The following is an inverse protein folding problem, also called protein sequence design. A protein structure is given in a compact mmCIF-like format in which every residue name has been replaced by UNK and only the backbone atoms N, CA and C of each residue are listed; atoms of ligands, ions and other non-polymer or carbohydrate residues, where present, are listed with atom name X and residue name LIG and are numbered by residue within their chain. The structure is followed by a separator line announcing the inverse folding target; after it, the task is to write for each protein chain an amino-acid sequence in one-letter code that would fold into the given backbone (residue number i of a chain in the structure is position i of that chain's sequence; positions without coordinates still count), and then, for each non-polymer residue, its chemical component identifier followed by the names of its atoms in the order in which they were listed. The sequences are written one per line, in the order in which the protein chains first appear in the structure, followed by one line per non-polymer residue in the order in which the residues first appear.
data_IF_052173497027
#
_entry.id   IF_052173497027
#
_cell.length_a   1.000
_cell.length_b   1.000
_cell.length_c   1.000
_cell.angle_alpha   90.00
_cell.angle_beta   90.00
_cell.angle_gamma   90.00
#
_symmetry.space_group_name_H-M   'P 1'
#
loop_
_entity.id
_entity.type
_entity.pdbx_description
1 polymer ?
#
# COMPACT_ATOMS: atom_id res chain seq x y z
N UNK A 1 -15.44 0.26 6.50
CA UNK A 1 -14.76 0.49 7.20
C UNK A 1 -13.12 1.29 6.24
N UNK A 2 -12.88 -0.06 5.75
CA UNK A 2 -11.51 -0.19 4.55
C UNK A 2 -12.28 0.57 3.33
N UNK A 3 -12.96 0.66 2.98
CA UNK A 3 -13.71 0.85 1.53
C UNK A 3 -13.57 2.97 1.98
N UNK A 4 -14.25 3.34 2.91
CA UNK A 4 -14.29 4.62 3.67
C UNK A 4 -12.67 5.22 3.60
N UNK A 5 -11.88 4.56 4.57
CA UNK A 5 -10.28 4.71 4.20
C UNK A 5 -9.83 5.03 3.21
N UNK A 6 -9.75 4.35 2.82
CA UNK A 6 -8.93 4.29 1.24
C UNK A 6 -9.89 5.06 0.27
N UNK A 7 -9.70 5.88 -0.77
CA UNK A 7 -10.13 6.21 -1.86
C UNK A 7 -10.62 5.51 -2.89
N UNK A 8 -9.52 4.74 -3.77
CA UNK A 8 -9.94 3.78 -4.59
C UNK A 8 -8.97 2.48 -3.90
N UNK A 9 -9.88 1.39 -4.48
CA UNK A 9 -9.20 0.14 -4.56
C UNK A 9 -9.13 -0.59 -5.84
N UNK A 10 -8.32 -0.97 -6.41
CA UNK A 10 -7.87 -1.46 -7.80
C UNK A 10 -7.05 -2.74 -7.44
N UNK A 11 -8.20 -3.67 -8.08
CA UNK A 11 -7.63 -5.35 -7.80
C UNK A 11 -7.14 -5.60 -9.10
N UNK A 12 -6.69 -6.46 -9.39
CA UNK A 12 -5.98 -7.14 -10.63
C UNK A 12 -5.90 -8.42 -10.54
N UNK A 13 -6.45 -8.79 -11.57
CA UNK A 13 -6.66 -10.53 -11.35
C UNK A 13 -7.70 -11.34 -10.39
N UNK A 14 -8.31 -10.90 -9.79
CA UNK A 14 -9.16 -11.42 -9.34
C UNK A 14 -9.78 -12.78 -9.55
N UNK A 15 -9.64 -13.20 -11.12
CA UNK A 15 -10.51 -14.26 -11.24
C UNK A 15 -9.32 -15.34 -10.91
N UNK A 16 -7.95 -15.56 -10.21
CA UNK A 16 -7.03 -16.08 -10.32
C UNK A 16 -7.41 -16.95 -8.92
N UNK A 17 -8.34 -16.26 -8.06
CA UNK A 17 -8.49 -16.41 -6.83
C UNK A 17 -9.47 -17.77 -6.83
N UNK A 18 -9.69 -19.21 -6.96
CA UNK A 18 -10.35 -20.11 -6.70
C UNK A 18 -11.97 -19.70 -6.37
N UNK A 19 -12.92 -19.74 -6.81
CA UNK A 19 -14.17 -19.57 -5.86
C UNK A 19 -14.83 -20.75 -5.11
N UNK A 20 -13.87 -21.92 -5.34
CA UNK A 20 -14.05 -23.27 -4.35
C UNK A 20 -12.61 -24.06 -4.22
N UNK A 21 -12.96 -24.43 -3.51
CA UNK A 21 -11.85 -25.40 -3.15
C UNK A 21 -10.92 -25.54 -1.55
N UNK A 22 -9.43 -25.60 -1.87
CA UNK A 22 -8.76 -25.40 -0.14
C UNK A 22 -8.03 -24.19 -0.88
N UNK A 23 -7.50 -22.79 -0.71
CA UNK A 23 -7.30 -22.07 -1.23
C UNK A 23 -6.48 -21.39 -0.34
N UNK A 24 -4.76 -21.09 -0.45
CA UNK A 24 -4.30 -20.09 1.05
C UNK A 24 -3.85 -18.76 0.01
N UNK A 25 -4.41 -17.66 0.32
CA UNK A 25 -4.20 -16.18 0.07
C UNK A 25 -2.65 -16.05 0.75
N UNK A 26 -1.41 -16.04 0.57
CA UNK A 26 -0.23 -15.37 0.47
C UNK A 26 -0.28 -13.94 0.47
N UNK A 27 0.28 -13.26 1.08
CA UNK A 27 0.00 -11.88 0.95
C UNK A 27 0.97 -11.19 1.72
N UNK A 28 1.87 -10.12 0.72
CA UNK A 28 2.96 -9.15 1.98
C UNK A 28 2.11 -8.17 2.93
N UNK A 29 2.92 -7.90 3.78
CA UNK A 29 2.43 -7.30 5.26
C UNK A 29 3.00 -6.06 5.42
N UNK A 30 2.37 -5.10 4.39
CA UNK A 30 3.26 -3.71 5.36
C UNK A 30 2.21 -2.66 5.84
N UNK A 31 1.39 -3.54 6.25
CA UNK A 31 0.34 -2.61 7.04
C UNK A 31 -0.95 -3.12 8.32
N UNK A 32 -0.17 -4.01 8.73
CA UNK A 32 -0.90 -4.68 9.97
C UNK A 32 -2.40 -5.28 9.60
N UNK A 33 -3.17 -4.68 10.70
CA UNK A 33 -4.60 -5.62 10.12
C UNK A 33 -5.54 -4.76 8.68
N UNK A 34 -4.87 -3.69 7.65
CA UNK A 34 -5.08 -3.39 6.81
C UNK A 34 -5.15 -4.68 6.04
N UNK A 35 -3.69 -5.25 5.97
CA UNK A 35 -3.88 -6.29 4.69
C UNK A 35 -4.68 -7.44 4.79
N UNK A 36 -4.71 -7.94 5.84
CA UNK A 36 -5.95 -9.01 5.78
C UNK A 36 -7.41 -8.59 5.88
N UNK A 37 -7.63 -7.40 5.91
CA UNK A 37 -8.82 -7.09 5.92
C UNK A 37 -9.04 -6.60 4.66
N UNK A 38 -8.01 -6.12 3.63
CA UNK A 38 -7.99 -6.17 2.35
C UNK A 38 -8.28 -7.03 1.27
N UNK A 39 -7.43 -8.76 1.42
CA UNK A 39 -7.44 -9.28 0.89
C UNK A 39 -8.76 -10.33 1.10
N UNK A 40 -9.42 -10.23 1.98
CA UNK A 40 -10.89 -10.35 2.77
C UNK A 40 -12.03 -10.20 1.89
N UNK A 41 -11.85 -8.76 1.40
CA UNK A 41 -12.53 -8.05 0.57
C UNK A 41 -12.83 -7.90 -0.43
N UNK A 42 -11.21 -8.30 -1.25
CA UNK A 42 -11.12 -8.96 -2.32
C UNK A 42 -11.18 -9.55 -3.15
N UNK A 43 -11.34 -10.47 -1.94
CA UNK A 43 -10.68 -12.03 -2.42
C UNK A 43 -11.71 -12.68 -2.86
N UNK A 44 -13.44 -12.29 -2.99
CA UNK A 44 -14.48 -12.86 -2.96
C UNK A 44 -14.68 -14.27 -2.45
N UNK A 45 -14.23 -14.34 -1.18
CA UNK A 45 -14.70 -15.42 -0.05
C UNK A 45 -14.40 -15.14 1.80
N UNK A 46 -15.06 -15.99 2.08
CA UNK A 46 -14.96 -15.63 3.83
C UNK A 46 -14.13 -16.66 4.04
N UNK A 47 -12.33 -16.01 4.35
CA UNK A 47 -11.23 -16.78 4.61
C UNK A 47 -11.03 -16.60 5.90
N UNK A 48 -10.53 -17.80 6.65
CA UNK A 48 -9.73 -17.94 7.83
C UNK A 48 -8.57 -17.15 8.08
N UNK A 49 -8.18 -16.35 8.60
CA UNK A 49 -6.80 -15.88 9.48
C UNK A 49 -5.94 -16.34 10.12
N UNK A 50 -4.82 -15.88 10.10
CA UNK A 50 -3.60 -16.36 11.06
C UNK A 50 -3.29 -14.65 11.43
N UNK A 51 -3.65 -14.81 12.83
CA UNK A 51 -3.38 -13.73 13.90
C UNK A 51 -2.51 -13.99 14.72
N UNK A 52 -1.39 -12.90 15.64
CA UNK A 52 -0.29 -13.23 16.41
C UNK A 52 -1.72 -13.68 17.77
N UNK A 53 -1.40 -15.04 18.50
CA UNK A 53 -1.68 -14.98 20.08
C UNK A 53 -1.91 -13.76 20.67
N UNK A 54 -0.95 -12.70 20.68
CA UNK A 54 -1.04 -11.75 21.75
C UNK A 54 -2.35 -11.07 21.69
N UNK A 55 -3.32 -11.17 20.58
CA UNK A 55 -4.21 -10.40 20.37
C UNK A 55 -5.34 -11.15 21.14
N UNK A 56 -5.41 -12.61 21.59
CA UNK A 56 -6.17 -13.30 22.10
C UNK A 56 -6.26 -12.82 23.66
N UNK A 57 -5.69 -11.75 24.17
CA UNK A 57 -5.59 -12.03 25.29
C UNK A 57 -6.88 -11.90 26.87
N UNK A 58 -8.10 -11.03 26.23
CA UNK A 58 -9.02 -11.23 26.53
C UNK A 58 -10.40 -12.33 26.50
N UNK A 59 -10.79 -12.62 27.13
CA UNK A 59 -12.03 -13.32 27.24
C UNK A 59 -13.30 -12.98 25.25
N UNK A 60 -13.69 -11.33 25.84
CA UNK A 60 -13.84 -10.41 24.78
C UNK A 60 -13.21 -11.07 23.68
N UNK A 61 -12.25 -10.54 23.18
CA UNK A 61 -11.00 -10.33 21.87
C UNK A 61 -11.09 -12.31 21.77
N UNK A 62 -10.85 -12.82 22.34
CA UNK A 62 -11.17 -14.52 21.86
C UNK A 62 -12.62 -14.43 21.29
N UNK A 63 -13.69 -14.59 21.78
CA UNK A 63 -14.76 -14.07 20.98
C UNK A 63 -15.02 -13.66 19.87
N UNK A 64 -14.15 -12.35 19.98
CA UNK A 64 -14.80 -11.56 18.68
C UNK A 64 -13.77 -12.10 17.90
N UNK A 65 -12.35 -12.63 17.86
CA UNK A 65 -11.13 -12.52 16.82
C UNK A 65 -12.16 -14.69 16.35
N UNK A 66 -12.50 -15.17 17.07
CA UNK A 66 -13.32 -16.91 17.18
C UNK A 66 -14.60 -16.30 15.71
N UNK A 67 -15.35 -14.86 16.35
CA UNK A 67 -16.68 -15.22 15.54
C UNK A 67 -16.17 -14.84 13.70
N UNK A 68 -14.85 -14.17 13.65
CA UNK A 68 -13.98 -13.53 12.43
C UNK A 68 -13.07 -14.82 11.59
N UNK A 69 -13.01 -15.76 12.27
CA UNK A 69 -12.46 -16.88 12.07
C UNK A 69 -10.98 -17.01 11.62
N UNK A 70 -10.43 -15.94 13.04
CA UNK A 70 -8.95 -15.59 13.16
C UNK A 70 -8.41 -16.65 14.25
N UNK A 71 -7.14 -17.72 13.90
CA UNK A 71 -6.49 -18.80 14.09
C UNK A 71 -5.54 -17.75 14.93
N UNK A 72 -4.92 -18.24 16.36
CA UNK A 72 -4.08 -17.69 17.12
C UNK A 72 -2.59 -18.11 16.81
N UNK A 73 -1.55 -17.59 16.19
CA UNK A 73 -0.43 -18.37 15.97
C UNK A 73 0.68 -17.83 16.98
N UNK A 74 1.61 -18.61 17.14
CA UNK A 74 2.79 -18.46 18.28
C UNK A 74 3.71 -18.17 17.68
N UNK A 75 4.67 -17.23 17.43
CA UNK A 75 5.99 -16.14 17.13
C UNK A 75 6.42 -16.25 18.37
N UNK A 76 7.92 -17.12 17.78
CA UNK A 76 8.99 -17.29 18.34
C UNK A 76 9.38 -15.70 19.44
N UNK A 77 9.52 -14.26 18.75
CA UNK A 77 9.38 -13.31 19.01
C UNK A 77 8.10 -12.93 20.12
N UNK A 78 6.92 -13.34 20.08
CA UNK A 78 5.56 -12.97 21.15
C UNK A 78 5.76 -14.14 22.28
N UNK A 79 6.08 -15.43 21.79
CA UNK A 79 5.99 -16.40 22.52
C UNK A 79 6.50 -18.01 23.11
N UNK A 80 7.47 -17.45 23.04
CA UNK A 80 8.61 -18.30 22.50
C UNK A 80 8.33 -19.86 23.01
N UNK A 81 7.82 -19.94 24.53
CA UNK A 81 8.02 -21.11 25.55
C UNK A 81 6.54 -21.63 24.95
N UNK A 82 5.60 -21.07 24.24
CA UNK A 82 4.23 -21.61 23.42
C UNK A 82 4.53 -22.43 22.24
N UNK A 83 6.10 -22.08 21.71
CA UNK A 83 5.83 -22.41 20.33
C UNK A 83 5.53 -23.65 19.76
N UNK A 84 5.64 -24.48 21.22
CA UNK A 84 4.84 -25.95 20.95
C UNK A 84 2.97 -25.82 20.66
N UNK A 85 2.28 -25.30 20.96
CA UNK A 85 1.32 -25.04 20.19
C UNK A 85 0.68 -24.79 18.81
N UNK A 86 1.64 -24.57 18.35
CA UNK A 86 1.83 -24.37 16.65
C UNK A 86 1.44 -25.71 16.12
N UNK A 87 1.59 -26.66 16.29
CA UNK A 87 1.09 -27.74 15.94
C UNK A 87 -0.15 -28.48 16.08
N UNK A 88 -1.12 -27.35 17.29
CA UNK A 88 -2.59 -27.51 16.89
C UNK A 88 -2.85 -26.08 16.24
N UNK A 89 -2.22 -25.25 15.86
CA UNK A 89 -2.54 -24.20 14.97
C UNK A 89 -2.72 -24.84 13.33
N UNK A 90 -1.71 -25.89 12.77
CA UNK A 90 -1.30 -26.34 11.85
C UNK A 90 -2.58 -27.48 12.06
N UNK A 91 -2.71 -28.39 12.62
CA UNK A 91 -4.01 -29.07 12.57
C UNK A 91 -5.15 -28.17 12.24
N UNK A 92 -5.87 -27.01 13.02
CA UNK A 92 -6.52 -26.78 12.28
C UNK A 92 -6.64 -25.75 10.82
N UNK A 93 -5.67 -25.30 10.54
CA UNK A 93 -5.42 -25.04 9.65
C UNK A 93 -5.73 -26.27 7.73
N UNK A 94 -5.36 -27.66 8.86
CA UNK A 94 -5.72 -28.34 7.85
C UNK A 94 -7.10 -28.86 7.99
N UNK A 95 -7.47 -28.61 9.32
CA UNK A 95 -9.03 -28.80 8.88
C UNK A 95 -9.85 -27.87 8.14
N UNK A 96 -9.19 -26.63 7.92
CA UNK A 96 -10.15 -25.83 7.04
C UNK A 96 -9.74 -25.78 5.75
N UNK A 97 -8.73 -26.43 5.20
CA UNK A 97 -8.26 -26.39 3.99
C UNK A 97 -9.12 -27.58 3.51
N UNK A 98 -9.28 -28.58 4.46
CA UNK A 98 -9.88 -29.87 3.87
C UNK A 98 -11.21 -29.82 3.84
N UNK A 99 -12.04 -28.74 4.75
CA UNK A 99 -13.12 -28.12 4.75
C UNK A 99 -13.37 -27.10 3.25
N UNK A 100 -12.76 -27.28 2.72
CA UNK A 100 -12.63 -26.64 1.63
C UNK A 100 -12.52 -24.92 1.64
N UNK A 101 -12.07 -24.33 2.71
CA UNK A 101 -12.34 -23.07 3.05
C UNK A 101 -10.89 -22.30 2.15
N UNK A 102 -10.93 -20.90 2.28
CA UNK A 102 -9.64 -20.19 2.45
C UNK A 102 -9.02 -19.87 3.41
N UNK A 103 -7.70 -19.29 3.32
CA UNK A 103 -6.73 -19.06 4.67
C UNK A 103 -5.81 -17.92 4.08
N UNK A 104 -6.26 -16.61 4.79
CA UNK A 104 -5.17 -15.83 4.82
C UNK A 104 -3.86 -15.90 5.76
N UNK A 105 -2.57 -15.73 4.95
CA UNK A 105 -1.25 -15.86 5.75
C UNK A 105 -0.73 -14.52 4.79
N UNK A 106 -0.12 -14.20 6.07
CA UNK A 106 1.12 -13.33 5.84
C UNK A 106 2.64 -13.95 5.83
N UNK A 107 3.27 -14.25 5.24
CA UNK A 107 4.32 -15.13 5.02
C UNK A 107 5.86 -14.42 5.38
N UNK A 108 5.63 -13.24 5.43
CA UNK A 108 6.53 -12.54 6.41
C UNK A 108 6.75 -12.53 8.05
N UNK A 109 5.53 -12.73 8.15
CA UNK A 109 5.07 -13.15 9.57
C UNK A 109 5.46 -11.94 10.78
N UNK A 110 5.98 -10.98 9.97
CA UNK A 110 5.81 -9.36 10.92
C UNK A 110 5.59 -8.43 9.78
N UNK A 111 4.98 -7.31 10.43
CA UNK A 111 4.48 -5.77 9.47
C UNK A 111 4.90 -5.08 9.60
N UNK A 112 5.86 -4.77 8.10
CA UNK A 112 7.14 -3.42 8.35
C UNK A 112 6.27 -2.58 7.32
N UNK A 113 6.74 -1.14 7.52
CA UNK A 113 6.27 -0.10 6.57
C UNK A 113 7.74 0.28 5.81
N UNK A 114 8.58 -0.51 5.88
CA UNK A 114 9.85 0.26 5.20
C UNK A 114 10.06 -0.06 3.50
N UNK A 115 9.14 -0.72 2.97
CA UNK A 115 9.15 -0.51 1.31
C UNK A 115 9.68 -2.02 0.57
N UNK A 116 10.44 -2.83 1.61
CA UNK A 116 11.26 -3.97 1.35
C UNK A 116 10.36 -5.34 1.85
N UNK A 117 10.48 -6.26 0.56
CA UNK A 117 9.87 -7.63 0.89
C UNK A 117 10.73 -8.30 2.18
N UNK A 118 10.23 -8.71 2.95
CA UNK A 118 11.01 -9.40 4.08
C UNK A 118 10.77 -10.82 3.64
N UNK A 119 11.78 -11.62 4.49
CA UNK A 119 12.15 -13.30 4.75
C UNK A 119 10.74 -14.10 4.47
N UNK A 120 10.77 -14.57 3.42
CA UNK A 120 9.45 -15.68 3.45
C UNK A 120 9.56 -16.63 4.22
N UNK A 121 8.48 -16.85 5.47
CA UNK A 121 8.29 -18.14 6.05
C UNK A 121 8.21 -19.20 5.71
N UNK A 122 9.04 -20.45 6.06
CA UNK A 122 8.26 -21.80 5.29
C UNK A 122 6.75 -22.53 6.41
N UNK A 123 6.15 -21.22 6.79
CA UNK A 123 5.02 -21.73 7.23
C UNK A 123 4.02 -22.03 6.39
N UNK A 124 3.43 -21.40 5.40
CA UNK A 124 2.74 -21.25 4.47
C UNK A 124 2.75 -22.56 3.70
N UNK A 125 4.40 -22.70 3.10
CA UNK A 125 4.28 -24.18 2.23
C UNK A 125 4.33 -25.24 3.39
N UNK A 126 4.42 -25.19 4.28
CA UNK A 126 4.47 -26.32 5.30
C UNK A 126 3.09 -26.37 5.59
N UNK A 127 1.92 -25.29 5.78
CA UNK A 127 0.45 -25.65 5.87
C UNK A 127 -0.26 -25.94 5.07
N UNK A 128 0.54 -25.74 3.64
CA UNK A 128 -0.26 -26.26 2.34
C UNK A 128 -0.02 -27.43 1.84
N UNK A 129 1.60 -27.83 1.80
CA UNK A 129 1.65 -29.18 1.81
C UNK A 129 1.25 -30.64 2.82
N UNK A 130 2.00 -30.04 4.21
CA UNK A 130 1.16 -30.77 5.05
C UNK A 130 -0.17 -31.16 4.94
N UNK A 131 -1.32 -30.39 4.25
CA UNK A 131 -2.86 -30.21 4.17
C UNK A 131 -2.54 -31.51 2.82
N UNK A 132 -1.97 -31.23 2.09
CA UNK A 132 -2.02 -32.69 0.77
C UNK A 132 -1.58 -33.79 1.06
N UNK A 133 -0.23 -33.96 1.80
CA UNK A 133 0.32 -35.10 2.14
C UNK A 133 -0.81 -35.92 2.90
N UNK A 134 -1.76 -35.10 4.42
CA UNK A 134 -2.74 -35.61 4.17
C UNK A 134 -4.11 -36.37 3.94
N UNK A 135 -4.12 -35.47 2.67
CA UNK A 135 -4.81 -36.87 2.09
C UNK A 135 -4.46 -37.32 0.85
N UNK A 136 -3.06 -37.78 0.83
CA UNK A 136 -2.83 -37.98 -0.45
C UNK A 136 -2.37 -37.59 -1.48
N UNK A 137 -2.14 -35.99 -1.53
CA UNK A 137 -2.20 -34.87 -2.50
C UNK A 137 -3.36 -34.96 -3.40
N UNK A 138 -3.96 -35.57 -3.01
CA UNK A 138 -5.58 -35.20 -3.64
C UNK A 138 -6.64 -34.24 -3.49
N UNK A 139 -6.20 -33.34 -2.74
CA UNK A 139 -6.84 -32.14 -1.82
C UNK A 139 -7.24 -31.04 -2.72
N UNK A 140 -6.13 -31.05 -3.65
CA UNK A 140 -6.05 -30.00 -4.78
C UNK A 140 -5.44 -28.12 -4.12
N UNK A 141 -5.01 -28.00 -3.11
CA UNK A 141 -4.95 -27.18 -2.23
C UNK A 141 -3.61 -26.36 -3.12
N UNK A 142 -3.88 -25.08 -3.15
CA UNK A 142 -3.51 -23.70 -4.26
C UNK A 142 -3.06 -22.71 -3.30
N UNK A 143 -2.04 -22.45 -3.43
CA UNK A 143 -1.36 -20.88 -3.11
C UNK A 143 -1.76 -20.08 -4.22
N UNK A 144 -1.80 -19.21 -3.43
CA UNK A 144 -2.55 -17.81 -4.27
C UNK A 144 -1.93 -16.67 -3.75
N UNK A 145 -0.60 -16.11 -4.57
CA UNK A 145 0.04 -14.98 -4.04
C UNK A 145 -0.80 -13.56 -4.29
N UNK A 146 -0.62 -12.92 -3.30
CA UNK A 146 -1.38 -11.55 -3.41
C UNK A 146 -0.51 -10.45 -2.71
N UNK A 147 -0.30 -9.64 -3.99
CA UNK A 147 0.36 -7.82 -3.81
C UNK A 147 0.19 -7.18 -3.59
N UNK A 148 -0.07 -6.36 -2.15
CA UNK A 148 -1.05 -5.35 -1.74
C UNK A 148 0.31 -3.63 -1.54
N UNK A 149 -0.16 -3.26 -2.85
CA UNK A 149 0.80 -2.06 -2.90
C UNK A 149 -0.59 -0.57 -2.21
N UNK A 150 0.41 0.61 -1.57
CA UNK A 150 0.00 1.54 -1.18
C UNK A 150 0.27 2.87 -1.34
N UNK A 151 -0.40 3.96 -2.07
CA UNK A 151 -0.15 4.93 -2.60
C UNK A 151 0.71 5.42 -1.46
N UNK A 152 0.26 5.78 -0.28
CA UNK A 152 0.76 6.04 1.51
C UNK A 152 -0.47 5.20 2.04
N UNK A 153 0.26 4.45 2.73
CA UNK A 153 -0.17 3.23 3.99
C UNK A 153 -1.10 4.12 4.81
N UNK A 154 -0.17 5.04 5.77
CA UNK A 154 -0.46 6.02 6.65
C UNK A 154 -1.86 7.03 6.51
N UNK A 155 -2.05 7.29 5.38
CA UNK A 155 -2.93 8.42 4.82
C UNK A 155 -4.43 8.16 4.57
N UNK A 156 -5.30 9.16 5.10
CA UNK A 156 -6.43 8.77 4.90
C UNK A 156 -7.06 9.28 3.44
N UNK A 157 -7.54 8.67 2.64
CA UNK A 157 -7.92 8.95 1.43
C UNK A 157 -6.85 8.95 0.26
N UNK A 158 -5.92 7.78 0.55
CA UNK A 158 -4.78 7.25 -0.20
C UNK A 158 -5.41 6.16 -1.03
N UNK A 159 -4.78 5.76 -2.05
CA UNK A 159 -5.14 4.68 -3.23
C UNK A 159 -4.78 3.03 -2.64
N UNK A 160 -4.97 2.37 -3.20
CA UNK A 160 -4.56 1.16 -2.71
C UNK A 160 -4.72 0.01 -3.83
N UNK A 161 -3.77 -1.03 -4.54
CA UNK A 161 -3.48 -1.38 -5.58
C UNK A 161 -3.40 -2.76 -5.19
N UNK A 162 -4.07 -3.94 -5.30
CA UNK A 162 -3.81 -5.51 -4.74
C UNK A 162 -4.13 -6.58 -5.98
N UNK A 163 -2.88 -6.90 -6.11
CA UNK A 163 -2.49 -7.63 -7.57
C UNK A 163 -2.92 -9.32 -7.09
N UNK A 164 -3.62 -10.24 -7.43
CA UNK A 164 -3.40 -11.77 -6.86
C UNK A 164 -2.77 -12.38 -8.59
N UNK A 165 -1.58 -13.04 -8.09
CA UNK A 165 -0.73 -13.81 -8.72
C UNK A 165 -1.57 -15.29 -9.50
N UNK A 166 -0.39 -16.02 -9.99
CA UNK A 166 -0.89 -17.02 -10.84
C UNK A 166 -1.21 -18.26 -9.50
N UNK A 167 -1.86 -18.92 -9.40
CA UNK A 167 -1.96 -20.00 -8.29
C UNK A 167 -1.05 -20.98 -8.65
N UNK A 168 -0.32 -21.38 -7.59
CA UNK A 168 0.40 -22.76 -6.99
C UNK A 168 0.17 -23.28 -6.96
N UNK A 169 -0.02 -25.13 -7.84
CA UNK A 169 -0.92 -26.03 -7.34
C UNK A 169 -0.03 -27.03 -6.28
N UNK A 170 -0.45 -27.06 -5.32
CA UNK A 170 0.69 -28.26 -4.58
C UNK A 170 0.93 -29.89 -5.16
N UNK A 171 -0.02 -30.24 -5.51
CA UNK A 171 -0.10 -31.29 -6.05
C UNK A 171 1.39 -31.63 -7.28
N UNK A 172 1.62 -30.48 -8.21
CA UNK A 172 2.57 -30.43 -8.87
C UNK A 172 4.02 -30.69 -7.83
N UNK A 173 3.92 -30.77 -6.59
CA UNK A 173 5.50 -30.92 -5.62
C UNK A 173 5.49 -32.36 -4.65
N UNK A 174 4.21 -33.65 -5.49
CA UNK A 174 3.81 -34.56 -5.06
C UNK A 174 5.27 -35.50 -4.97
N UNK A 175 6.09 -35.71 -5.78
CA UNK A 175 7.27 -36.29 -6.00
C UNK A 175 8.32 -35.79 -5.00
N UNK A 176 8.55 -34.35 -5.22
CA UNK A 176 9.33 -34.13 -4.52
C UNK A 176 9.49 -34.19 -3.55
N UNK A 177 8.37 -34.11 -2.84
CA UNK A 177 8.10 -34.00 -1.16
C UNK A 177 8.05 -35.55 -1.04
N UNK A 178 7.85 -36.50 -1.64
CA UNK A 178 7.84 -37.99 -1.38
C UNK A 178 9.46 -38.27 -1.25
N UNK A 179 10.49 -37.92 -1.85
CA UNK A 179 12.10 -37.64 -2.15
C UNK A 179 12.88 -36.96 -1.05
N UNK A 180 12.13 -35.34 -1.06
CA UNK A 180 12.97 -34.36 0.16
C UNK A 180 11.59 -33.60 0.54
N UNK A 181 11.27 -34.19 1.81
CA UNK A 181 10.20 -32.52 2.45
C UNK A 181 10.72 -31.24 2.08
N UNK A 182 12.09 -31.11 3.29
CA UNK A 182 12.82 -29.89 3.23
C UNK A 182 13.14 -28.99 1.87
N UNK A 183 13.01 -30.21 0.82
CA UNK A 183 13.49 -29.49 -0.71
C UNK A 183 12.41 -28.75 -1.31
N UNK A 184 11.22 -29.52 -0.91
CA UNK A 184 9.56 -29.03 -1.60
C UNK A 184 8.98 -28.19 -0.87
N UNK A 185 9.44 -28.01 1.00
CA UNK A 185 8.96 -26.68 1.56
C UNK A 185 9.85 -25.75 0.95
N UNK A 186 11.00 -25.69 0.74
CA UNK A 186 12.06 -24.43 0.15
C UNK A 186 11.69 -24.18 -1.06
N UNK A 187 11.26 -24.91 -1.96
CA UNK A 187 10.79 -24.85 -3.46
C UNK A 187 9.86 -23.78 -3.59
N UNK A 188 8.84 -24.48 -2.63
CA UNK A 188 7.37 -23.75 -2.68
C UNK A 188 7.89 -22.48 -1.88
N UNK A 189 8.43 -22.56 -0.81
CA UNK A 189 8.56 -20.90 -0.11
C UNK A 189 9.19 -19.97 -1.23
N UNK A 190 10.45 -20.48 -2.04
CA UNK A 190 10.98 -19.38 -2.95
C UNK A 190 9.84 -18.99 -4.03
N UNK A 191 9.18 -20.19 -4.56
CA UNK A 191 8.54 -19.74 -5.41
C UNK A 191 6.99 -18.54 -5.11
N UNK A 192 6.67 -18.78 -3.57
CA UNK A 192 5.98 -17.73 -2.90
C UNK A 192 7.12 -16.17 -3.22
N UNK A 193 8.10 -16.49 -2.61
CA UNK A 193 8.95 -14.89 -2.29
C UNK A 193 8.66 -14.60 -3.66
N UNK A 194 9.10 -15.23 -4.97
CA UNK A 194 9.11 -14.55 -6.33
C UNK A 194 8.11 -14.11 -6.92
N UNK A 195 6.67 -14.46 -6.31
CA UNK A 195 5.77 -14.71 -7.16
C UNK A 195 5.60 -12.71 -6.11
N UNK A 196 5.57 -12.98 -5.02
CA UNK A 196 5.20 -11.43 -4.23
C UNK A 196 6.18 -10.67 -4.67
N UNK A 197 7.12 -10.92 -5.04
CA UNK A 197 8.35 -9.93 -5.36
C UNK A 197 7.59 -8.83 -6.13
N UNK A 198 7.05 -10.11 -7.52
CA UNK A 198 6.66 -9.70 -8.66
C UNK A 198 5.74 -8.59 -8.88
N UNK A 199 4.66 -9.27 -7.64
CA UNK A 199 3.63 -8.39 -7.54
C UNK A 199 3.72 -6.83 -6.67
N UNK A 200 4.39 -6.98 -6.17
CA UNK A 200 4.50 -5.56 -5.62
C UNK A 200 5.75 -4.60 -5.66
N UNK A 201 5.57 -3.69 -5.52
CA UNK A 201 6.85 -2.38 -5.44
C UNK A 201 7.57 -2.26 -4.46
N UNK A 202 8.10 -3.51 -3.52
CA UNK A 202 9.21 -3.67 -2.59
C UNK A 202 10.37 -3.49 -3.87
N UNK A 203 11.34 -2.93 -3.25
CA UNK A 203 13.06 -3.14 -3.28
C UNK A 203 13.45 -4.13 -2.45
N UNK A 204 14.70 -4.82 -2.87
CA UNK A 204 15.41 -5.45 -1.95
C UNK A 204 15.93 -5.04 -0.41
N UNK A 205 16.35 -3.67 -0.37
CA UNK A 205 16.92 -3.22 1.44
C UNK A 205 16.11 -1.86 1.74
N UNK A 206 16.32 -1.32 2.55
CA UNK A 206 16.03 0.15 2.93
C UNK A 206 17.03 1.17 2.11
N UNK A 207 18.08 1.20 1.78
CA UNK A 207 18.79 2.46 1.31
C UNK A 207 18.00 2.35 -0.58
N UNK A 208 17.86 0.62 -0.94
CA UNK A 208 16.89 1.21 -2.19
C UNK A 208 15.41 1.59 -2.27
N UNK A 209 14.48 1.56 -0.97
CA UNK A 209 13.75 2.00 -0.46
C UNK A 209 13.42 3.50 -0.30
N UNK A 210 14.76 3.84 0.19
CA UNK A 210 15.23 5.38 0.29
C UNK A 210 15.13 6.08 -0.97
N UNK A 211 15.81 5.64 -1.97
CA UNK A 211 16.21 5.85 -3.14
C UNK A 211 14.80 5.63 -4.48
N UNK A 212 13.94 4.65 -4.26
CA UNK A 212 12.69 4.36 -4.43
C UNK A 212 12.17 5.97 -4.30
N UNK A 213 11.67 6.47 -2.99
CA UNK A 213 10.73 7.14 -2.26
C UNK A 213 11.48 8.41 -3.02
N UNK A 214 12.57 8.73 -2.92
CA UNK A 214 12.74 10.08 -3.70
C UNK A 214 13.09 10.35 -5.12
N UNK A 215 13.28 9.25 -5.86
CA UNK A 215 13.00 9.24 -7.23
C UNK A 215 11.30 9.35 -7.32
N UNK A 216 10.72 8.60 -7.30
CA UNK A 216 8.55 9.02 -7.25
C UNK A 216 8.53 10.43 -6.67
N UNK A 217 9.30 11.05 -6.08
CA UNK A 217 9.21 12.55 -5.54
C UNK A 217 10.02 13.52 -6.64
N UNK A 218 10.81 12.91 -7.56
CA UNK A 218 11.59 14.04 -8.64
C UNK A 218 11.06 13.59 -9.64
N UNK A 219 10.40 12.42 -10.03
CA UNK A 219 10.87 12.29 -11.82
C UNK A 219 9.50 11.51 -11.87
N UNK A 220 8.63 10.86 -11.17
CA UNK A 220 7.35 10.02 -11.59
C UNK A 220 6.19 11.09 -12.33
N UNK A 221 6.65 11.91 -12.79
CA UNK A 221 5.43 12.99 -13.07
C UNK A 221 6.06 13.24 -14.53
N UNK A 222 7.73 13.71 -14.61
CA UNK A 222 8.70 13.71 -16.30
C UNK A 222 7.69 12.19 -16.39
N UNK A 223 8.69 10.97 -16.08
CA UNK A 223 8.23 9.39 -16.41
C UNK A 223 6.83 9.45 -16.95
N UNK A 224 5.65 10.19 -16.73
CA UNK A 224 4.22 9.96 -17.12
C UNK A 224 4.09 10.89 -18.31
N UNK A 225 5.14 12.26 -18.58
CA UNK A 225 4.54 12.90 -19.33
C UNK A 225 5.27 11.71 -20.77
N UNK A 226 6.23 11.56 -20.29
CA UNK A 226 7.18 10.50 -21.54
C UNK A 226 6.19 9.53 -21.39
N UNK A 227 5.82 9.00 -21.11
CA UNK A 227 5.02 7.47 -21.57
C UNK A 227 3.84 7.79 -22.21
N UNK A 228 3.43 9.38 -22.24
CA UNK A 228 1.83 9.70 -22.46
C UNK A 228 0.85 9.41 -22.03
N UNK A 229 1.33 9.20 -20.33
CA UNK A 229 0.31 8.36 -18.94
C UNK A 229 -0.09 9.89 -18.15
N UNK A 230 0.13 10.86 -18.47
CA UNK A 230 -0.12 12.11 -17.80
C UNK A 230 -1.28 12.43 -17.38
N UNK A 231 -2.49 12.00 -17.70
CA UNK A 231 -4.33 12.12 -17.92
C UNK A 231 -4.31 10.85 -16.95
N UNK A 232 -3.93 9.56 -16.62
CA UNK A 232 -3.76 8.50 -16.48
C UNK A 232 -2.99 7.89 -15.11
N UNK A 233 -2.32 8.78 -14.51
CA UNK A 233 -1.30 8.79 -13.77
C UNK A 233 -1.15 7.78 -12.42
N UNK A 234 -2.72 7.54 -12.25
CA UNK A 234 -3.39 7.21 -11.30
C UNK A 234 -3.65 5.55 -11.56
N UNK A 235 -3.81 5.78 -12.93
CA UNK A 235 -4.04 4.16 -13.63
C UNK A 235 -2.67 3.01 -13.65
N UNK A 236 -1.66 3.85 -13.85
CA UNK A 236 -0.19 3.57 -14.42
C UNK A 236 0.96 3.52 -13.25
N UNK A 237 0.00 3.74 -12.02
CA UNK A 237 1.51 4.56 -10.96
C UNK A 237 1.73 2.92 -10.49
N UNK A 238 1.36 2.23 -10.30
CA UNK A 238 1.84 0.78 -10.03
C UNK A 238 3.04 0.16 -10.93
N UNK A 239 2.49 0.06 -12.54
CA UNK A 239 3.61 -0.37 -13.34
C UNK A 239 4.37 1.05 -13.54
N UNK A 240 4.66 1.80 -13.68
CA UNK A 240 5.33 3.23 -13.53
C UNK A 240 6.37 2.88 -12.13
N UNK A 241 5.90 2.58 -10.83
CA UNK A 241 6.91 2.35 -9.68
C UNK A 241 7.62 1.30 -9.73
N UNK A 242 7.15 0.11 -9.82
CA UNK A 242 7.37 -0.77 -10.03
C UNK A 242 8.82 -1.13 -11.45
N UNK A 243 8.62 -0.52 -12.69
CA UNK A 243 9.29 0.05 -13.55
C UNK A 243 10.80 0.64 -12.82
N UNK A 244 10.30 1.39 -11.70
CA UNK A 244 11.58 2.17 -11.13
C UNK A 244 12.01 1.32 -9.80
N UNK A 245 11.26 0.51 -9.39
CA UNK A 245 12.33 -0.38 -7.91
C UNK A 245 12.60 -1.48 -8.83
N UNK A 246 12.49 -1.90 -10.17
CA UNK A 246 13.63 -3.14 -10.93
C UNK A 246 14.68 -2.37 -11.21
N UNK A 247 14.80 -1.16 -11.83
CA UNK A 247 15.96 -0.20 -12.08
C UNK A 247 16.85 0.20 -11.07
N UNK A 248 16.35 0.73 -10.00
CA UNK A 248 16.61 0.76 -9.06
C UNK A 248 17.79 -0.51 -8.49
N UNK A 249 16.70 -1.64 -8.14
CA UNK A 249 17.68 -2.38 -7.61
C UNK A 249 18.60 -2.94 -8.96
N UNK A 250 18.87 -3.39 -10.15
CA UNK A 250 19.35 -3.51 -10.93
C UNK A 250 20.64 -2.23 -10.78
N UNK A 251 20.67 -1.18 -10.52
CA UNK A 251 21.46 -0.05 -10.63
C UNK A 251 22.20 0.00 -9.50
N UNK A 252 21.48 -0.71 -8.23
CA UNK A 252 22.48 -0.90 -6.74
C UNK A 252 23.35 -2.35 -6.67
N UNK A 253 22.89 -3.01 -7.86
CA UNK A 253 24.18 -4.28 -7.91
C UNK A 253 25.37 -3.96 -8.61
N UNK A 254 24.97 -3.89 -9.77
CA UNK A 254 25.63 -3.56 -11.15
C UNK A 254 26.45 -2.19 -11.32
N UNK A 255 26.02 -1.12 -10.66
CA UNK A 255 26.21 0.37 -10.11
C UNK A 255 26.49 1.01 -9.12
N UNK A 256 26.80 -0.01 -8.14
CA UNK A 256 26.97 0.84 -6.67
C UNK A 256 27.48 2.15 -6.14
N UNK A 257 28.34 3.00 -7.12
CA UNK A 257 28.55 3.85 -7.39
C UNK A 257 27.93 5.20 -7.59
N UNK A 258 27.69 4.74 -8.55
CA UNK A 258 26.66 6.04 -9.44
C UNK A 258 25.04 5.99 -8.45
N UNK A 259 24.84 4.42 -8.46
CA UNK A 259 23.42 4.61 -6.97
C UNK A 259 23.69 5.91 -5.81
N UNK A 260 24.54 5.41 -5.48
CA UNK A 260 25.30 6.35 -3.99
C UNK A 260 25.67 7.73 -4.40
N UNK A 261 25.70 8.15 -5.30
CA UNK A 261 25.81 9.32 -6.01
C UNK A 261 24.69 10.02 -6.37
N UNK A 262 24.13 9.53 -6.95
CA UNK A 262 22.58 9.84 -7.56
C UNK A 262 21.63 10.18 -6.44
N UNK A 263 21.66 8.72 -5.16
CA UNK A 263 20.73 8.96 -4.18
C UNK A 263 21.02 10.32 -3.57
N UNK A 264 22.73 10.51 -2.77
CA UNK A 264 23.28 11.53 -2.40
C UNK A 264 23.09 12.82 -3.07
N UNK A 265 22.81 13.02 -4.77
CA UNK A 265 22.17 14.19 -5.29
C UNK A 265 20.85 14.50 -5.34
N UNK A 266 19.84 13.19 -4.84
CA UNK A 266 18.24 13.64 -4.71
C UNK A 266 18.21 14.24 -3.23
N UNK A 267 18.83 13.02 -2.38
CA UNK A 267 18.45 13.15 -0.96
C UNK A 267 18.69 15.21 -0.54
N UNK A 268 19.87 15.58 -1.32
CA UNK A 268 20.43 16.48 -0.95
C UNK A 268 19.34 17.87 -1.51
N UNK A 269 18.93 17.69 -2.71
CA UNK A 269 17.94 18.81 -3.51
C UNK A 269 16.53 18.70 -2.79
N UNK A 270 16.21 17.24 -2.24
CA UNK A 270 15.20 17.13 -1.52
C UNK A 270 14.94 18.26 -0.27
N UNK A 271 16.14 17.89 0.52
CA UNK A 271 16.63 18.91 1.52
C UNK A 271 16.21 20.13 1.42
N UNK A 272 16.81 20.87 0.35
CA UNK A 272 16.70 22.03 0.14
C UNK A 272 15.37 22.94 -0.25
N UNK A 273 14.56 21.84 -1.21
CA UNK A 273 13.15 22.15 -1.88
C UNK A 273 12.36 21.82 -0.27
N UNK A 274 12.39 21.26 0.81
CA UNK A 274 11.58 21.31 1.99
C UNK A 274 12.05 21.83 3.17
N UNK A 275 13.34 22.36 3.11
CA UNK A 275 14.13 23.87 3.93
C UNK A 275 13.37 25.10 3.33
N UNK A 276 12.68 24.91 1.82
CA UNK A 276 12.07 26.19 1.80
C UNK A 276 10.54 26.25 1.83
N UNK A 277 10.11 24.44 2.28
CA UNK A 277 8.98 24.07 2.50
C UNK A 277 7.78 24.52 0.98
N UNK A 278 8.95 24.15 0.11
CA UNK A 278 8.10 23.90 -1.23
C UNK A 278 7.89 22.19 -1.30
N UNK A 279 7.27 22.18 -2.51
CA UNK A 279 6.93 20.62 -2.84
C UNK A 279 7.64 20.52 -4.46
N UNK A 280 8.43 19.54 -4.74
CA UNK A 280 8.98 19.35 -5.91
C UNK A 280 7.65 19.34 -7.02
N UNK A 281 6.83 18.59 -6.92
CA UNK A 281 6.02 18.47 -8.04
C UNK A 281 5.28 19.63 -8.52
N UNK A 282 5.78 20.56 -7.65
CA UNK A 282 4.71 22.18 -8.18
C UNK A 282 6.33 22.84 -9.09
N UNK A 283 7.82 22.26 -9.43
CA UNK A 283 8.83 22.80 -9.61
C UNK A 283 8.74 22.02 -11.34
N UNK A 284 8.17 21.14 -11.47
CA UNK A 284 7.88 20.61 -13.02
C UNK A 284 7.08 21.31 -13.65
N UNK A 285 7.94 21.25 -14.79
CA UNK A 285 7.71 22.21 -15.80
C UNK A 285 6.78 21.36 -16.67
N UNK A 286 5.89 20.25 -16.42
CA UNK A 286 4.45 20.19 -17.08
C UNK A 286 3.37 20.65 -16.50
N UNK A 287 3.73 21.24 -15.47
CA UNK A 287 2.44 21.95 -14.92
C UNK A 287 1.90 23.57 -16.01
N UNK A 288 2.74 23.84 -16.64
CA UNK A 288 2.66 25.43 -17.35
C UNK A 288 1.84 25.32 -18.55
N UNK A 289 0.84 24.25 -18.46
CA UNK A 289 0.24 24.18 -19.58
C UNK A 289 -1.48 24.09 -19.10
N UNK A 290 -1.80 24.37 -18.49
CA UNK A 290 -3.34 24.48 -17.48
C UNK A 290 -3.86 26.21 -18.16
N UNK A 291 -4.54 25.72 -19.06
CA UNK A 291 -5.34 27.39 -19.47
C UNK A 291 -5.19 28.31 -18.50
N UNK A 292 -5.02 29.59 -18.16
CA UNK A 292 -5.66 30.47 -17.80
C UNK A 292 -6.92 30.63 -17.14
N UNK A 293 -8.00 29.59 -18.27
CA UNK A 293 -9.57 29.09 -17.96
C UNK A 293 -9.57 28.52 -16.52
N UNK A 294 -8.95 27.73 -16.65
CA UNK A 294 -8.92 26.60 -15.51
C UNK A 294 -8.37 27.02 -13.94
N UNK A 295 -7.57 27.65 -14.43
CA UNK A 295 -7.36 28.34 -13.24
C UNK A 295 -7.93 29.34 -12.37
N UNK A 296 -8.24 30.24 -13.44
CA UNK A 296 -9.42 31.25 -13.09
C UNK A 296 -10.92 30.53 -12.64
N UNK A 297 -11.30 29.19 -12.83
CA UNK A 297 -12.48 28.70 -12.98
C UNK A 297 -12.28 27.83 -10.87
N UNK A 298 -11.26 27.31 -10.76
CA UNK A 298 -10.28 27.05 -9.84
C UNK A 298 -10.63 28.17 -8.33
N UNK A 299 -9.94 29.42 -8.79
CA UNK A 299 -10.12 30.30 -7.82
C UNK A 299 -11.71 30.53 -7.18
N UNK A 300 -12.32 30.88 -8.60
CA UNK A 300 -13.97 30.88 -8.21
C UNK A 300 -14.24 29.73 -7.40
N UNK A 301 -13.95 28.88 -7.95
CA UNK A 301 -14.45 27.00 -6.87
C UNK A 301 -14.21 27.69 -5.65
N UNK A 302 -12.78 27.86 -5.23
CA UNK A 302 -12.19 28.40 -4.27
C UNK A 302 -12.90 29.53 -3.18
N UNK A 303 -13.18 30.52 -3.99
CA UNK A 303 -14.41 31.62 -3.12
C UNK A 303 -15.49 31.12 -2.85
N UNK A 304 -16.43 30.33 -3.70
CA UNK A 304 -17.55 29.79 -3.35
C UNK A 304 -17.24 28.61 -2.33
N UNK A 305 -16.88 27.77 -2.67
CA UNK A 305 -16.50 26.54 -1.68
C UNK A 305 -15.87 26.89 -0.17
N UNK A 306 -15.89 28.23 0.20
CA UNK A 306 -15.28 28.53 1.80
C UNK A 306 -16.12 28.56 2.30
N UNK A 307 -17.38 28.56 2.22
CA UNK A 307 -18.63 28.34 3.09
C UNK A 307 -18.74 27.18 3.90
N UNK A 308 -18.72 26.74 2.67
CA UNK A 308 -18.90 24.58 2.65
C UNK A 308 -17.90 24.29 3.62
N UNK A 309 -16.46 24.68 3.08
CA UNK A 309 -15.26 24.07 4.02
C UNK A 309 -15.31 24.66 5.64
N UNK A 310 -15.62 25.94 5.62
CA UNK A 310 -15.90 25.90 7.27
C UNK A 310 -16.71 24.94 7.75
N UNK A 311 -18.25 24.98 7.26
CA UNK A 311 -18.65 24.27 8.10
C UNK A 311 -18.37 22.73 8.12
N UNK A 312 -18.17 22.49 7.11
CA UNK A 312 -17.49 21.10 7.09
C UNK A 312 -16.06 20.72 8.18
N UNK A 313 -15.51 22.08 8.50
CA UNK A 313 -14.18 22.03 9.71
C UNK A 313 -14.68 22.06 11.07
N UNK A 314 -15.37 23.04 10.86
CA UNK A 314 -16.61 23.10 12.65
C UNK A 314 -17.16 22.09 12.89
N UNK A 315 -17.56 21.41 12.11
CA UNK A 315 -18.33 19.90 12.30
C UNK A 315 -17.57 18.79 12.50
N UNK A 316 -16.63 18.92 11.76
CA UNK A 316 -16.03 17.10 11.49
C UNK A 316 -13.89 17.60 12.31
N UNK A 317 -13.75 18.62 12.66
CA UNK A 317 -12.33 18.66 13.00
C UNK A 317 -12.04 18.30 13.86
N UNK A 318 -12.53 18.15 15.12
CA UNK A 318 -12.08 17.58 16.47
C UNK A 318 -12.10 15.81 16.52
N UNK A 319 -13.70 15.08 15.40
CA UNK A 319 -13.39 14.02 15.46
C UNK A 319 -12.52 13.67 14.25
N UNK A 320 -11.65 14.57 13.69
CA UNK A 320 -10.39 14.11 12.90
C UNK A 320 -9.22 14.00 13.04
N UNK A 321 -9.21 15.58 14.28
CA UNK A 321 -8.05 15.46 15.23
C UNK A 321 -7.53 14.63 16.35
N UNK A 322 -8.51 14.28 17.09
CA UNK A 322 -8.67 13.54 18.28
C UNK A 322 -7.91 11.95 17.64
N UNK A 323 -8.13 11.15 16.62
CA UNK A 323 -7.36 9.78 15.89
C UNK A 323 -6.24 9.99 15.65
N UNK A 324 -6.29 11.16 15.21
CA UNK A 324 -4.08 11.50 14.81
C UNK A 324 -3.71 12.27 15.96
N UNK A 325 -4.20 12.21 17.13
CA UNK A 325 -3.31 12.41 18.57
C UNK A 325 -3.32 11.70 19.27
N UNK A 326 -4.54 10.55 19.02
CA UNK A 326 -4.32 9.33 19.78
C UNK A 326 -2.87 8.46 19.20
N UNK A 327 -2.50 8.37 18.15
CA UNK A 327 -1.21 7.79 17.27
C UNK A 327 -0.17 8.27 18.16
N UNK A 328 0.15 9.59 18.22
CA UNK A 328 0.89 10.37 18.69
C UNK A 328 1.43 9.55 20.25
N UNK A 329 0.05 9.60 21.11
CA UNK A 329 -0.04 9.77 22.13
C UNK A 329 0.27 7.72 22.48
N UNK A 330 0.12 7.17 21.87
CA UNK A 330 0.04 6.03 21.96
C UNK A 330 1.39 5.34 21.24
N UNK A 331 2.71 6.11 20.94
CA UNK A 331 4.03 6.09 20.28
C UNK A 331 4.02 4.75 19.76
N UNK A 332 3.25 4.34 19.04
CA UNK A 332 3.16 2.88 18.24
C UNK A 332 3.98 3.02 16.79
N UNK A 333 4.80 1.83 16.58
CA UNK A 333 5.39 1.89 15.00
C UNK A 333 3.98 2.16 13.97
N UNK A 334 4.63 2.42 12.99
CA UNK A 334 3.97 3.11 11.59
C UNK A 334 2.96 2.62 10.96
N UNK A 335 3.32 1.17 10.91
CA UNK A 335 2.58 0.09 10.44
C UNK A 335 1.06 0.11 11.25
N UNK A 336 1.38 0.45 12.38
CA UNK A 336 -0.45 0.37 13.30
C UNK A 336 -0.86 1.82 12.75
N UNK A 337 -0.46 3.12 12.01
CA UNK A 337 -1.20 4.32 12.27
C UNK A 337 -2.06 4.34 11.64
N UNK A 338 -2.47 3.18 10.77
CA UNK A 338 -3.97 3.84 9.57
C UNK A 338 -4.56 2.39 10.21
N UNK A 339 -3.89 1.50 11.02
CA UNK A 339 -5.30 0.34 12.10
C UNK A 339 -6.11 1.42 13.16
N UNK A 340 -4.76 2.19 13.92
CA UNK A 340 -5.77 2.95 14.82
C UNK A 340 -6.55 3.78 14.68
N UNK A 341 -5.84 4.71 13.44
CA UNK A 341 -7.00 5.90 13.00
C UNK A 341 -7.61 5.72 12.19
N UNK A 342 -8.24 4.05 11.64
CA UNK A 342 -9.58 3.75 10.76
C UNK A 342 -10.12 3.51 12.28
N UNK A 343 -9.55 2.70 13.50
CA UNK A 343 -10.63 1.93 14.37
C UNK A 343 -11.23 2.85 15.51
N UNK A 344 -10.28 4.09 16.06
CA UNK A 344 -10.60 5.18 16.55
C UNK A 344 -11.44 6.05 15.86
N UNK A 345 -11.51 6.22 14.70
CA UNK A 345 -11.84 7.13 14.29
C UNK A 345 -13.54 7.00 13.86
N UNK A 346 -13.53 5.83 13.33
CA UNK A 346 -15.05 5.06 13.14
C UNK A 346 -16.07 5.19 14.88
N UNK A 347 -15.24 5.16 15.62
CA UNK A 347 -15.74 5.32 16.94
C UNK A 347 -16.05 6.41 17.81
N UNK A 348 -14.99 7.68 17.11
CA UNK A 348 -15.01 9.59 17.39
C UNK A 348 -16.19 9.82 16.74
N UNK A 349 -15.98 9.53 15.66
CA UNK A 349 -16.50 9.99 14.30
C UNK A 349 -18.49 9.52 14.63
N UNK A 350 -18.86 8.45 14.98
CA UNK A 350 -19.74 7.74 15.42
C UNK A 350 -20.64 9.02 17.17
N UNK A 351 -19.06 9.03 17.85
CA UNK A 351 -19.71 9.11 19.16
C UNK A 351 -20.18 10.98 18.46
N UNK A 352 -19.24 11.68 17.89
CA UNK A 352 -19.57 12.93 17.59
C UNK A 352 -20.76 12.98 16.63
N UNK A 353 -20.75 12.82 15.75
CA UNK A 353 -22.19 12.82 14.65
C UNK A 353 -23.25 12.16 15.80
N UNK A 354 -23.69 11.79 16.89
CA UNK A 354 -24.67 11.36 17.96
C UNK A 354 -25.10 12.29 18.86
N UNK A 355 -23.71 13.05 19.24
CA UNK A 355 -23.77 14.11 20.59
C UNK A 355 -24.61 15.35 19.53
N UNK A 356 -23.88 15.45 17.76
CA UNK A 356 -23.90 16.74 17.70
C UNK A 356 -25.74 16.76 17.25
N UNK A 357 -26.04 15.67 16.73
CA UNK A 357 -27.47 15.33 15.81
C UNK A 357 -28.62 15.63 17.68
N UNK A 358 -27.98 14.85 18.31
CA UNK A 358 -28.98 15.02 19.50
C UNK A 358 -28.80 16.71 19.97
N UNK A 359 -27.75 17.55 20.03
CA UNK A 359 -27.81 18.73 20.00
C UNK A 359 -28.73 19.88 19.03
N UNK A 360 -28.59 19.28 17.39
CA UNK A 360 -29.45 20.25 16.95
C UNK A 360 -30.94 19.94 17.24
N UNK A 361 -31.44 18.49 17.44
CA UNK A 361 -32.93 18.44 17.58
C UNK A 361 -33.10 18.69 19.13
N UNK A 362 -32.48 19.06 19.90
CA UNK A 362 -32.65 19.80 21.38
C UNK A 362 -33.25 21.14 20.99
N UNK A 363 -32.04 21.74 20.27
CA UNK A 363 -31.74 23.62 19.92
C UNK A 363 -33.05 23.67 19.11
N UNK A 364 -33.88 22.91 18.56
CA UNK A 364 -34.75 23.04 16.77
C UNK A 364 -35.97 22.31 17.16
N UNK A 365 -35.95 21.36 17.96
CA UNK A 365 -37.28 20.23 17.67
C UNK A 365 -37.84 19.51 16.46
N UNK A 366 -37.39 20.16 15.30
CA UNK A 366 -37.60 20.07 14.33
C UNK A 366 -36.52 18.97 13.73
N UNK A 367 -37.67 17.58 13.48
CA UNK A 367 -37.01 16.49 12.81
C UNK A 367 -36.21 16.66 11.02
N UNK A 368 -36.72 17.62 10.78
CA UNK A 368 -36.52 18.30 8.97
C UNK A 368 -34.72 18.40 9.30
N UNK A 369 -34.86 19.29 10.28
CA UNK A 369 -33.52 20.31 10.43
C UNK A 369 -32.44 19.15 10.95
N UNK A 370 -33.15 18.41 11.59
CA UNK A 370 -32.12 17.29 12.05
C UNK A 370 -31.59 16.50 10.80
N UNK A 371 -32.40 15.92 10.47
CA UNK A 371 -32.11 14.69 9.20
C UNK A 371 -31.68 15.86 8.17
N UNK A 372 -31.38 16.95 7.75
CA UNK A 372 -30.29 17.95 6.82
C UNK A 372 -29.40 18.02 7.18
N UNK A 373 -28.89 17.91 9.12
CA UNK A 373 -27.59 18.37 9.15
C UNK A 373 -27.07 17.03 9.23
N UNK A 374 -27.16 16.12 9.90
CA UNK A 374 -27.06 14.86 9.71
C UNK A 374 -26.57 14.19 8.41
N UNK A 375 -26.96 14.30 7.29
CA UNK A 375 -27.20 14.22 5.80
C UNK A 375 -25.80 15.12 5.65
N UNK A 376 -25.56 16.42 6.02
CA UNK A 376 -24.65 17.58 5.63
C UNK A 376 -23.16 17.04 6.08
N UNK A 377 -23.40 16.57 7.19
CA UNK A 377 -21.77 16.15 7.81
C UNK A 377 -20.79 15.29 7.78
N UNK A 378 -21.18 14.25 6.69
CA UNK A 378 -19.92 13.52 6.24
C UNK A 378 -19.81 13.94 4.63
N UNK A 379 -20.88 14.82 4.03
CA UNK A 379 -20.72 15.73 2.32
C UNK A 379 -19.40 16.75 3.08
N UNK A 380 -19.68 17.16 3.69
CA UNK A 380 -19.14 18.46 4.27
C UNK A 380 -17.78 18.42 4.89
N UNK A 381 -17.66 17.18 5.27
CA UNK A 381 -16.20 16.62 5.75
C UNK A 381 -15.17 16.41 4.91
N UNK A 382 -15.93 15.07 4.07
CA UNK A 382 -14.87 15.15 2.43
C UNK A 382 -14.63 16.12 1.73
N UNK A 383 -15.33 17.29 1.40
CA UNK A 383 -15.43 18.57 0.62
C UNK A 383 -14.15 19.61 1.85
N UNK A 384 -14.83 19.55 2.90
CA UNK A 384 -13.49 20.05 3.88
C UNK A 384 -12.25 19.27 3.38
N UNK A 385 -11.98 18.40 3.52
CA UNK A 385 -10.77 17.38 3.16
C UNK A 385 -10.18 17.75 1.51
N UNK A 386 -11.28 17.57 0.84
CA UNK A 386 -10.77 18.39 -0.99
C UNK A 386 -10.08 19.38 -0.99
N UNK A 387 -11.11 20.44 0.09
CA UNK A 387 -10.62 21.90 -0.25
C UNK A 387 -9.34 22.35 0.23
N UNK A 388 -9.03 21.55 1.26
CA UNK A 388 -8.29 22.25 2.54
C UNK A 388 -6.83 21.28 1.45
N UNK A 389 -6.41 19.95 1.26
CA UNK A 389 -5.62 19.89 -0.66
C UNK A 389 -5.77 20.50 -1.43
N UNK A 390 -6.78 21.05 -2.14
CA UNK A 390 -6.80 22.46 -3.28
C UNK A 390 -5.64 23.95 -2.19
N UNK A 391 -6.15 24.40 -1.46
CA UNK A 391 -5.97 25.27 -0.42
C UNK A 391 -4.08 25.33 -0.53
N UNK A 392 -3.68 24.08 0.27
CA UNK A 392 -2.39 24.09 0.46
C UNK A 392 -1.66 24.16 -1.21
N UNK A 393 -2.36 23.73 -2.33
CA UNK A 393 -1.79 23.76 -3.56
C UNK A 393 -1.76 25.19 -4.02
N UNK A 394 -2.60 26.05 -3.89
CA UNK A 394 -2.71 27.18 -4.49
C UNK A 394 -1.56 28.11 -3.32
N UNK A 395 -1.79 28.01 -1.70
CA UNK A 395 -0.38 28.49 -0.67
C UNK A 395 0.96 28.08 -1.26
N UNK A 396 1.28 26.88 -1.94
CA UNK A 396 2.44 26.38 -2.52
C UNK A 396 2.77 27.66 -3.92
N UNK A 397 2.14 27.34 -4.65
CA UNK A 397 2.16 28.57 -5.76
C UNK A 397 2.13 29.33 -5.87
N UNK A 398 1.71 30.52 -4.46
CA UNK A 398 2.08 31.96 -4.16
C UNK A 398 2.88 32.03 -3.34
N UNK A 399 3.83 30.70 -2.92
CA UNK A 399 5.19 30.63 -1.97
C UNK A 399 6.49 30.90 -3.06
N UNK A 400 6.27 29.87 -4.33
CA UNK A 400 7.10 29.74 -5.05
C UNK A 400 7.03 31.50 -6.19
N UNK A 401 5.85 31.74 -6.20
CA UNK A 401 5.72 33.67 -6.51
C UNK A 401 6.64 34.11 -6.32
N UNK A 402 6.66 34.41 -4.64
CA UNK A 402 7.29 35.13 -4.07
C UNK A 402 8.46 35.33 -3.98
N UNK A 403 9.05 33.43 -3.73
CA UNK A 403 10.36 32.79 -3.68
C UNK A 403 11.38 33.76 -5.29
N UNK A 404 10.58 33.85 -6.29
CA UNK A 404 10.96 34.15 -7.38
C UNK A 404 11.15 35.39 -7.52
N UNK A 405 10.38 36.15 -6.77
CA UNK A 405 10.34 37.63 -6.84
C UNK A 405 11.59 38.25 -5.85
N UNK A 406 11.73 37.50 -4.63
CA UNK A 406 12.45 37.69 -3.57
C UNK A 406 14.01 36.70 -3.46
N UNK A 407 13.84 35.84 -4.58
CA UNK A 407 15.25 35.17 -4.17
C UNK A 407 15.39 34.59 -5.79
N UNK A 408 15.54 35.29 -6.59
CA UNK A 408 14.90 34.66 -7.81
C UNK A 408 16.71 34.04 -8.23
N UNK A 409 18.11 34.39 -8.06
CA UNK A 409 19.54 33.34 -8.36
C UNK A 409 18.69 31.70 -7.45
N UNK A 410 18.47 31.92 -6.25
CA UNK A 410 18.30 30.32 -5.44
C UNK A 410 17.04 29.50 -6.02
N UNK A 411 16.10 30.30 -7.01
CA UNK A 411 15.00 29.59 -7.56
C UNK A 411 15.67 28.97 -9.13
N UNK A 412 16.55 29.66 -9.80
CA UNK A 412 17.29 29.50 -10.59
C UNK A 412 18.36 28.72 -10.16
N UNK A 413 18.86 28.27 -9.45
CA UNK A 413 20.22 27.30 -9.06
C UNK A 413 19.24 26.03 -8.42
N UNK A 414 17.98 26.34 -8.00
CA UNK A 414 16.94 24.78 -7.75
C UNK A 414 16.57 24.44 -9.25
N UNK A 415 16.02 24.91 -9.64
CA UNK A 415 15.44 24.58 -11.11
C UNK A 415 16.77 23.68 -11.71
N UNK A 416 17.90 24.12 -12.37
CA UNK A 416 19.16 23.89 -12.69
C UNK A 416 19.51 22.70 -12.35
N UNK A 417 19.59 22.61 -10.97
CA UNK A 417 20.08 21.46 -9.89
C UNK A 417 18.76 20.04 -9.71
N UNK A 418 17.72 21.13 -10.27
CA UNK A 418 16.55 19.82 -10.95
C UNK A 418 16.25 19.23 -12.15
N UNK A 419 16.80 20.30 -13.38
CA UNK A 419 16.58 19.80 -14.58
C UNK A 419 17.86 18.45 -14.55
N UNK A 420 19.25 18.84 -14.17
CA UNK A 420 20.52 18.22 -14.02
C UNK A 420 20.41 16.64 -13.56
N UNK A 421 19.22 16.65 -12.16
CA UNK A 421 18.90 15.31 -11.58
C UNK A 421 18.18 14.80 -12.72
N UNK A 422 17.19 15.37 -13.17
CA UNK A 422 16.37 14.57 -14.53
C UNK A 422 17.06 13.95 -15.47
N UNK A 423 17.71 14.84 -16.01
CA UNK A 423 18.94 14.16 -17.16
C UNK A 423 19.88 13.13 -16.76
N UNK A 424 20.15 12.89 -15.63
CA UNK A 424 20.61 12.25 -15.04
C UNK A 424 19.86 10.73 -14.79
N UNK A 425 18.64 10.91 -14.67
CA UNK A 425 17.91 9.86 -14.24
C UNK A 425 17.32 9.40 -15.56
N UNK A 426 17.18 10.17 -16.75
CA UNK A 426 16.51 9.68 -18.26
C UNK A 426 17.91 9.21 -18.78
N UNK A 427 18.88 9.10 -18.53
CA UNK A 427 20.37 8.22 -19.04
C UNK A 427 20.06 7.18 -18.42
N UNK A 428 20.43 7.22 -17.45
CA UNK A 428 19.61 5.87 -16.35
C UNK A 428 19.18 4.77 -16.95
N UNK A 429 17.86 5.61 -16.87
CA UNK A 429 16.72 4.81 -17.73
C UNK A 429 16.98 4.34 -18.99
N UNK A 430 17.85 5.22 -19.94
CA UNK A 430 17.98 4.78 -21.36
C UNK A 430 18.97 3.81 -21.37
N UNK A 431 20.10 3.79 -20.44
CA UNK A 431 20.82 2.62 -20.04
C UNK A 431 20.12 1.21 -19.98
N UNK A 432 19.40 1.23 -18.73
CA UNK A 432 18.32 0.34 -18.53
C UNK A 432 17.36 -0.43 -19.34
N UNK A 433 16.81 0.83 -20.24
CA UNK A 433 16.12 0.08 -21.42
C UNK A 433 16.58 -0.87 -22.36
N UNK A 434 17.94 -0.21 -22.93
CA UNK A 434 18.83 -0.87 -23.82
C UNK A 434 18.97 -2.35 -23.14
N UNK A 435 19.37 -2.34 -22.38
CA UNK A 435 19.68 -3.84 -21.53
C UNK A 435 18.76 -5.04 -21.80
N UNK A 436 17.26 -4.12 -21.15
CA UNK A 436 16.05 -5.23 -21.20
C UNK A 436 15.97 -5.60 -22.67
N UNK A 437 16.26 -4.46 -23.87
CA UNK A 437 15.78 -5.18 -25.27
C UNK A 437 17.27 -6.04 -25.79
N UNK A 438 18.57 -6.02 -24.94
CA UNK A 438 19.32 -6.98 -24.87
C UNK A 438 19.26 -8.33 -24.50
N UNK A 439 18.71 -8.15 -23.36
CA UNK A 439 18.14 -9.54 -22.90
C UNK A 439 17.20 -10.27 -23.55
N UNK A 440 16.06 -8.83 -24.04
CA UNK A 440 15.11 -10.21 -24.31
C UNK A 440 15.39 -10.40 -26.29
N UNK A 441 15.53 -9.55 -27.30
CA UNK A 441 16.64 -9.98 -28.42
C UNK A 441 17.55 -11.20 -28.31
N UNK A 442 17.81 -11.52 -26.98
CA UNK A 442 18.78 -12.92 -26.67
C UNK A 442 17.94 -14.16 -26.43
N UNK A 443 17.18 -14.04 -25.96
CA UNK A 443 15.96 -15.24 -25.69
C UNK A 443 15.29 -15.66 -26.92
N UNK A 444 15.14 -14.43 -28.27
CA UNK A 444 14.31 -14.72 -29.34
C UNK A 444 15.07 -15.65 -29.97
N UNK A 445 16.36 -16.02 -30.32
CA UNK A 445 17.32 -16.78 -30.83
C UNK A 445 17.53 -18.01 -30.76
N UNK A 446 16.88 -18.54 -29.34
CA UNK A 446 16.67 -20.30 -28.87
C UNK A 446 15.74 -21.25 -29.21
N UNK A 447 14.54 -20.26 -29.46
CA UNK A 447 13.63 -21.73 -29.84
C UNK A 447 13.46 -21.67 -31.11
N UNK A 448 13.94 -21.57 -32.34
CA UNK A 448 13.90 -21.86 -33.16
C UNK A 448 14.83 -23.37 -33.81
N UNK A 449 15.74 -23.63 -32.93
CA UNK A 449 16.20 -25.13 -33.28
C UNK A 449 15.82 -26.56 -32.44
N UNK A 450 14.86 -26.60 -32.42
CA UNK A 450 13.87 -27.83 -32.04
C UNK A 450 12.58 -27.93 -32.81
N UNK A 451 12.57 -28.40 -34.18
CA UNK A 451 11.31 -28.76 -35.00
C UNK A 451 11.15 -30.34 -34.62
#
# INVERSE_FOLDING_TARGET
MVTVFYRRIHVEHKERVPTNGPVILAANHPNTMMDPLLVALLCGRNPHFLGKSTLFNSKLAKAFFKSVHVLPVYRKIDAEKEMGKNAQVFERCYQSLEAGNALVIMPEGISQMDGTLHEIKTGTARIGLGAEVRNAFELGVQIVPAGINYSSATEFFSDVHCRFGRPIDLREYQDLYKKDEYEAVYEVTNQIRDALAKLTTSVDNSETAGMLKNLKLIYKMELAIDLGLDDDLKQHDFSMTRGMADAINWYYVEHPELFHQMDRRMTRYLAKVEGLELRDELLSTAQGHRTITKRALGLLGVITGFPIYIWGIVNNFLAYRIPAQLVKVLGTSLEYLSTIKMLSGFVIFALFYTFQTIGVWYLTGSGLLTTLYILSLLPAGLFARYYHDTMQRYRQHIRIFTLFLKRKTLMYEIIQERMALIEGIDEAKAEYMNRLEEESGSNVGVDDDEA
#
